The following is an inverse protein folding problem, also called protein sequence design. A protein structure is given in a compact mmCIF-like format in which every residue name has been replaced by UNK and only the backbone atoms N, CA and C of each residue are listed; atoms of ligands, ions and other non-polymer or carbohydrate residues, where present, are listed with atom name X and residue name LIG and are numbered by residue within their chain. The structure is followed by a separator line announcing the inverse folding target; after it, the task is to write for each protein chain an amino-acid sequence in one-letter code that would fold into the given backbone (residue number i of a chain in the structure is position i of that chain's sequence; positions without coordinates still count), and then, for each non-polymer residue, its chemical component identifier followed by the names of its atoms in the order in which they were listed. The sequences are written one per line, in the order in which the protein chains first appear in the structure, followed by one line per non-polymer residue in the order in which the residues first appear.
data_IF_462990981841
#
_entry.id   IF_462990981841
#
_cell.length_a   1.000
_cell.length_b   1.000
_cell.length_c   1.000
_cell.angle_alpha   90.00
_cell.angle_beta   90.00
_cell.angle_gamma   90.00
#
_symmetry.space_group_name_H-M   'P 1'
#
loop_
_entity.id
_entity.type
_entity.pdbx_description
1 polymer ?
#
# COMPACT_ATOMS: atom_id res chain seq x y z
N UNK A 1 14.51 20.68 -13.66
CA UNK A 1 13.53 20.27 -12.53
C UNK A 1 13.31 18.88 -12.82
N UNK A 2 14.00 17.99 -12.04
CA UNK A 2 14.05 16.38 -12.50
C UNK A 2 12.97 16.05 -12.21
N UNK A 3 12.10 15.21 -13.26
CA UNK A 3 11.14 14.38 -12.65
C UNK A 3 10.86 13.43 -11.91
N UNK A 4 10.43 13.22 -11.20
CA UNK A 4 10.25 11.95 -10.32
C UNK A 4 9.20 10.73 -10.53
N UNK A 5 9.85 9.91 -11.74
CA UNK A 5 9.28 9.03 -11.85
C UNK A 5 8.89 8.07 -10.43
N UNK A 6 7.93 7.36 -10.30
CA UNK A 6 7.11 6.25 -9.43
C UNK A 6 7.10 4.99 -10.21
N UNK A 7 7.89 3.95 -9.78
CA UNK A 7 7.88 2.45 -9.98
C UNK A 7 7.22 1.88 -9.08
N UNK A 8 6.08 1.27 -9.25
CA UNK A 8 5.94 0.33 -7.86
C UNK A 8 5.88 -1.09 -8.52
N UNK A 9 6.19 -2.07 -7.64
CA UNK A 9 6.26 -3.17 -7.91
C UNK A 9 5.87 -4.38 -6.39
N UNK A 10 4.72 -5.14 -6.84
CA UNK A 10 4.31 -6.26 -6.08
C UNK A 10 4.85 -7.57 -6.77
N UNK A 11 6.14 -7.87 -5.73
CA UNK A 11 6.70 -9.15 -6.55
C UNK A 11 6.28 -10.80 -5.78
N UNK A 12 6.34 -10.98 -6.86
CA UNK A 12 5.20 -12.71 -6.48
C UNK A 12 6.86 -13.33 -6.24
N UNK A 13 7.32 -13.60 -4.83
CA UNK A 13 8.45 -14.43 -3.97
C UNK A 13 8.20 -16.51 -4.69
N UNK A 14 7.35 -16.57 -4.66
CA UNK A 14 7.32 -18.24 -6.07
C UNK A 14 7.68 -17.71 -7.32
N UNK A 15 7.09 -17.23 -8.02
CA UNK A 15 7.19 -17.01 -9.31
C UNK A 15 8.08 -16.07 -9.94
N UNK A 16 9.16 -14.92 -9.42
CA UNK A 16 9.79 -14.18 -9.99
C UNK A 16 9.17 -13.55 -11.16
N UNK A 17 7.91 -12.90 -10.77
CA UNK A 17 7.36 -12.20 -11.90
C UNK A 17 7.16 -10.80 -10.85
N UNK A 18 6.76 -9.69 -11.57
CA UNK A 18 5.99 -8.66 -10.51
C UNK A 18 4.85 -8.37 -11.13
N UNK A 19 4.18 -7.87 -10.47
CA UNK A 19 2.89 -6.86 -10.77
C UNK A 19 2.75 -5.51 -10.41
N UNK A 20 2.11 -5.04 -11.32
CA UNK A 20 1.67 -3.39 -11.29
C UNK A 20 0.79 -3.02 -10.44
N UNK A 21 -0.01 -3.30 -9.79
CA UNK A 21 -0.88 -3.28 -8.89
C UNK A 21 -1.20 -4.58 -7.83
N UNK A 22 -1.50 -4.32 -6.28
CA UNK A 22 -1.85 -5.07 -5.44
C UNK A 22 -3.23 -5.49 -5.96
N UNK A 23 -3.34 -6.83 -5.98
CA UNK A 23 -5.05 -7.42 -6.19
C UNK A 23 -5.05 -8.00 -7.93
N UNK A 24 -4.23 -7.43 -8.67
CA UNK A 24 -4.37 -7.70 -9.92
C UNK A 24 -3.14 -8.42 -10.39
N UNK A 25 -3.18 -9.70 -11.05
CA UNK A 25 -2.23 -10.91 -11.79
C UNK A 25 -1.83 -9.95 -13.20
N UNK A 26 -2.03 -8.71 -13.66
CA UNK A 26 -1.59 -8.34 -14.47
C UNK A 26 -0.17 -7.74 -14.59
N UNK A 27 0.99 -8.48 -15.09
CA UNK A 27 2.43 -7.86 -15.03
C UNK A 27 2.58 -6.65 -14.97
N UNK A 28 3.34 -6.14 -13.97
CA UNK A 28 4.01 -4.86 -14.33
C UNK A 28 4.59 -4.55 -15.99
N UNK A 29 4.18 -3.23 -16.32
CA UNK A 29 4.67 -3.00 -17.38
C UNK A 29 6.48 -2.94 -17.25
N UNK A 30 6.60 -2.92 -18.29
CA UNK A 30 7.96 -3.05 -18.86
C UNK A 30 8.21 -1.00 -18.22
N UNK A 31 9.53 -0.85 -17.20
CA UNK A 31 9.99 0.23 -17.03
C UNK A 31 10.33 0.92 -17.66
N UNK A 32 10.19 2.11 -17.81
CA UNK A 32 10.98 3.36 -18.55
C UNK A 32 11.51 4.49 -17.18
N UNK A 33 13.23 4.50 -17.40
CA UNK A 33 13.75 5.42 -16.69
C UNK A 33 14.67 6.05 -18.05
N UNK A 34 14.62 7.09 -17.38
CA UNK A 34 15.04 8.63 -18.29
C UNK A 34 16.56 9.30 -17.93
N UNK A 35 17.68 8.96 -18.68
CA UNK A 35 18.87 9.84 -18.18
C UNK A 35 18.90 11.24 -17.60
N UNK A 36 19.18 11.33 -16.34
CA UNK A 36 19.30 12.92 -16.15
C UNK A 36 18.09 12.47 -15.24
N UNK A 37 17.04 11.59 -14.76
CA UNK A 37 16.38 11.53 -13.84
C UNK A 37 16.71 11.16 -12.62
N UNK A 38 15.92 11.01 -11.54
CA UNK A 38 15.55 10.40 -10.71
C UNK A 38 14.58 9.16 -10.88
N UNK A 39 14.70 8.11 -10.51
CA UNK A 39 13.37 7.29 -10.19
C UNK A 39 13.20 6.68 -8.66
N UNK A 40 11.97 7.13 -8.41
CA UNK A 40 11.68 6.19 -7.23
C UNK A 40 11.24 5.05 -7.25
N UNK A 41 11.70 4.20 -6.62
CA UNK A 41 11.14 2.69 -6.93
C UNK A 41 10.70 2.01 -5.35
N UNK A 42 9.10 1.26 -5.68
CA UNK A 42 8.43 1.37 -4.19
C UNK A 42 8.54 -0.38 -4.55
N UNK A 43 8.43 -1.37 -3.88
CA UNK A 43 8.84 -2.58 -3.45
C UNK A 43 8.03 -3.50 -2.51
N UNK A 44 7.05 -4.46 -2.95
CA UNK A 44 6.50 -5.04 -1.86
C UNK A 44 6.95 -7.23 -1.94
N UNK A 45 6.83 -7.53 -1.43
CA UNK A 45 6.85 -9.36 -1.73
C UNK A 45 6.10 -9.41 -1.04
N UNK A 46 5.21 -9.91 -2.33
CA UNK A 46 4.05 -10.85 -2.00
C UNK A 46 3.77 -12.64 -3.00
N UNK A 47 2.64 -13.30 -2.30
CA UNK A 47 2.26 -14.57 -2.21
C UNK A 47 1.21 -14.42 -2.91
N UNK A 48 0.74 -15.47 -4.27
CA UNK A 48 -0.65 -15.41 -4.21
C UNK A 48 -1.52 -16.41 -3.61
N UNK A 49 -3.07 -15.93 -2.93
CA UNK A 49 -3.35 -17.30 -2.13
C UNK A 49 -4.13 -18.18 -2.69
N UNK A 50 -4.44 -17.52 -4.12
CA UNK A 50 -5.70 -18.79 -4.93
C UNK A 50 -7.19 -18.39 -4.12
N UNK A 51 -7.51 -17.01 -3.09
CA UNK A 51 -8.79 -16.84 -2.59
C UNK A 51 -8.95 -15.39 -3.49
N UNK A 52 -10.17 -15.12 -3.83
CA UNK A 52 -11.03 -14.15 -4.64
C UNK A 52 -10.56 -12.61 -3.96
N UNK A 53 -11.41 -13.11 -2.96
CA UNK A 53 -11.24 -11.54 -2.13
C UNK A 53 -9.99 -11.07 -1.15
N UNK A 54 -8.92 -11.99 -1.20
CA UNK A 54 -7.42 -11.41 -1.19
C UNK A 54 -6.68 -12.41 -1.81
N UNK A 55 -6.05 -11.92 -2.81
CA UNK A 55 -5.26 -12.69 -4.14
C UNK A 55 -4.07 -13.19 -3.40
N UNK A 56 -3.38 -11.80 -2.99
CA UNK A 56 -2.63 -11.67 -2.22
C UNK A 56 -2.09 -11.89 -0.75
N UNK A 57 -0.94 -12.61 -0.29
CA UNK A 57 -0.36 -12.21 1.30
C UNK A 57 0.77 -11.65 1.13
N UNK A 58 1.16 -10.78 1.98
CA UNK A 58 2.17 -9.92 2.57
C UNK A 58 3.47 -10.82 3.09
N UNK A 59 4.62 -10.60 2.14
CA UNK A 59 5.57 -11.55 2.83
C UNK A 59 6.66 -10.74 2.90
N UNK A 60 7.24 -11.20 4.33
CA UNK A 60 7.97 -10.45 5.26
C UNK A 60 9.56 -10.34 3.97
N UNK A 61 10.08 -8.94 3.88
CA UNK A 61 11.69 -8.88 3.76
C UNK A 61 12.54 -9.93 5.03
N UNK A 62 12.95 -10.28 4.04
CA UNK A 62 14.05 -11.14 4.86
C UNK A 62 15.14 -10.46 5.83
N UNK A 63 15.63 -9.12 5.00
CA UNK A 63 16.13 -8.12 5.87
C UNK A 63 16.00 -6.38 4.94
N UNK A 64 16.49 -5.69 5.66
CA UNK A 64 16.46 -4.05 4.95
C UNK A 64 17.28 -3.73 4.19
N UNK A 65 18.12 -4.55 4.13
CA UNK A 65 19.44 -4.67 3.04
C UNK A 65 19.02 -5.33 1.30
N UNK A 66 17.98 -3.84 0.95
CA UNK A 66 18.04 -3.94 -0.64
C UNK A 66 19.01 -3.16 -1.46
N UNK A 67 18.92 -4.00 -2.61
CA UNK A 67 19.40 -3.21 -3.73
C UNK A 67 18.58 -3.28 -4.78
N UNK A 68 18.33 -2.26 -5.41
CA UNK A 68 17.74 -2.02 -7.04
C UNK A 68 18.99 -1.60 -8.38
N UNK A 69 19.05 -2.09 -9.34
CA UNK A 69 19.74 -1.79 -10.11
C UNK A 69 19.44 -2.09 -11.82
N UNK A 70 19.72 -1.19 -12.46
CA UNK A 70 19.52 -0.93 -13.98
C UNK A 70 21.06 -1.07 -14.51
N UNK A 71 21.23 -1.80 -15.77
CA UNK A 71 22.25 -2.48 -16.28
C UNK A 71 21.99 -3.62 -17.20
N UNK A 72 23.40 -3.83 -17.53
CA UNK A 72 23.22 -5.04 -18.46
C UNK A 72 23.23 -6.34 -17.99
N UNK A 73 22.75 -7.34 -18.12
CA UNK A 73 22.66 -8.71 -17.45
C UNK A 73 24.36 -9.10 -17.30
N UNK A 74 24.77 -9.60 -16.26
CA UNK A 74 25.85 -9.89 -15.68
C UNK A 74 26.99 -8.40 -16.07
N UNK A 75 26.93 -7.37 -16.48
CA UNK A 75 27.65 -6.61 -16.38
C UNK A 75 27.44 -5.29 -15.22
N UNK A 76 28.33 -3.96 -15.68
CA UNK A 76 28.36 -3.23 -14.38
C UNK A 76 26.98 -2.11 -14.64
N UNK A 77 26.52 -2.07 -13.07
CA UNK A 77 25.19 -1.25 -13.10
C UNK A 77 24.97 0.14 -13.68
N UNK A 78 24.55 0.58 -14.41
CA UNK A 78 24.21 1.92 -15.09
C UNK A 78 23.98 3.01 -13.77
N UNK A 79 22.54 2.60 -12.80
CA UNK A 79 22.00 3.20 -12.10
C UNK A 79 21.86 1.99 -10.94
N UNK A 80 22.17 2.64 -9.61
CA UNK A 80 21.85 1.84 -8.40
C UNK A 80 21.61 2.34 -7.12
N UNK A 81 20.83 1.85 -6.21
CA UNK A 81 20.36 2.47 -5.01
C UNK A 81 20.09 1.24 -3.76
N UNK A 82 20.95 2.04 -3.03
CA UNK A 82 21.34 1.21 -1.63
C UNK A 82 20.56 1.39 -0.49
N UNK A 83 20.21 2.56 -0.51
CA UNK A 83 19.22 3.25 0.33
C UNK A 83 18.04 3.20 0.62
N UNK A 84 17.45 2.67 1.19
CA UNK A 84 15.76 2.32 1.40
C UNK A 84 14.87 2.84 2.71
N UNK A 85 13.98 2.93 2.11
CA UNK A 85 13.55 3.56 3.44
C UNK A 85 11.87 2.57 3.92
N UNK A 86 11.71 1.99 4.96
CA UNK A 86 9.97 1.33 4.73
C UNK A 86 8.99 1.34 4.39
N UNK A 87 7.93 1.08 3.70
CA UNK A 87 6.85 1.95 3.63
C UNK A 87 6.03 1.24 4.96
N UNK A 88 5.43 2.07 5.50
CA UNK A 88 4.09 1.14 6.55
C UNK A 88 3.28 0.91 5.61
N UNK A 89 1.93 -0.51 6.00
CA UNK A 89 1.66 -0.41 5.17
C UNK A 89 0.16 0.27 5.86
N UNK A 90 -0.81 0.78 5.30
CA UNK A 90 -1.44 1.74 5.62
C UNK A 90 -3.04 1.15 6.29
N UNK A 91 -3.41 2.02 7.39
CA UNK A 91 -4.18 1.79 8.52
C UNK A 91 -5.42 2.36 7.50
N UNK A 92 -6.54 2.12 8.40
CA UNK A 92 -7.75 2.76 8.68
C UNK A 92 -7.63 3.74 9.26
N UNK A 93 -8.37 5.24 8.77
CA UNK A 93 -8.28 6.10 9.46
C UNK A 93 -9.39 7.14 9.75
N UNK A 94 -9.76 7.88 10.74
CA UNK A 94 -10.92 8.31 10.63
C UNK A 94 -10.55 10.05 11.34
N UNK A 95 -11.36 11.12 10.38
CA UNK A 95 -11.10 12.28 10.23
C UNK A 95 -12.93 12.73 10.28
N UNK A 96 -13.24 12.82 11.24
CA UNK A 96 -14.99 13.55 11.51
C UNK A 96 -15.39 14.55 10.25
N UNK A 97 -15.98 13.61 9.46
CA UNK A 97 -17.24 13.18 9.74
C UNK A 97 -16.46 11.54 8.51
N UNK A 98 -15.49 11.77 8.22
CA UNK A 98 -14.60 10.87 6.86
C UNK A 98 -13.89 9.59 7.48
N UNK A 99 -14.65 8.15 7.29
CA UNK A 99 -13.57 6.83 7.48
C UNK A 99 -12.74 6.78 5.98
N UNK A 100 -11.61 6.73 6.30
CA UNK A 100 -10.84 6.16 4.77
C UNK A 100 -10.28 4.92 5.30
N UNK A 101 -10.99 3.91 4.75
CA UNK A 101 -10.19 2.46 4.61
C UNK A 101 -9.60 2.16 3.28
N UNK A 102 -7.99 1.32 3.87
CA UNK A 102 -7.63 0.93 2.58
C UNK A 102 -7.96 0.27 1.43
N UNK A 103 -7.75 0.13 0.36
CA UNK A 103 -9.03 -0.26 -0.48
C UNK A 103 -8.76 -1.89 -0.41
N UNK A 104 -9.61 -2.26 -1.21
CA UNK A 104 -10.82 -3.99 -0.66
C UNK A 104 -9.38 -4.64 -1.06
N UNK A 105 -8.70 -4.67 -2.14
CA UNK A 105 -7.73 -5.20 -2.91
C UNK A 105 -6.51 -5.92 -1.40
N UNK A 106 -6.82 -5.08 0.11
CA UNK A 106 -5.62 -5.14 0.90
C UNK A 106 -6.19 -5.77 1.98
N UNK A 107 -5.72 -7.00 2.15
CA UNK A 107 -6.47 -7.59 3.79
C UNK A 107 -5.93 -6.96 4.58
N UNK A 108 -7.24 -6.68 5.84
CA UNK A 108 -6.94 -5.91 7.18
C UNK A 108 -8.43 -5.98 7.87
N UNK A 109 -8.48 -5.55 8.88
CA UNK A 109 -9.04 -5.63 9.65
C UNK A 109 -9.21 -4.14 10.44
N UNK A 110 -9.90 -3.57 11.00
CA UNK A 110 -10.41 -2.36 11.98
C UNK A 110 -11.71 -2.80 12.46
N UNK A 111 -11.44 -1.79 13.94
CA UNK A 111 -12.98 -1.60 14.58
C UNK A 111 -12.74 -0.22 15.07
N UNK A 112 -14.30 0.09 15.35
CA UNK A 112 -14.63 1.58 15.59
C UNK A 112 -15.06 1.25 16.67
N UNK A 113 -14.83 2.55 17.43
CA UNK A 113 -15.25 2.74 18.71
C UNK A 113 -16.42 3.72 18.59
N UNK A 114 -17.42 3.88 19.04
CA UNK A 114 -18.48 4.52 19.07
C UNK A 114 -18.22 5.43 20.82
N UNK A 115 -18.13 6.51 21.27
CA UNK A 115 -17.88 6.89 22.53
C UNK A 115 -18.99 7.98 22.76
N UNK A 116 -19.63 8.32 24.36
CA UNK A 116 -19.85 9.45 25.05
C UNK A 116 -19.56 9.69 25.96
N UNK A 117 -19.21 11.45 26.40
CA UNK A 117 -18.96 11.42 27.64
C UNK A 117 -19.91 11.30 29.44
N UNK A 118 -20.89 11.56 29.25
CA UNK A 118 -21.73 11.95 30.24
C UNK A 118 -23.43 11.85 29.49
N UNK A 119 -24.13 10.75 29.68
CA UNK A 119 -23.76 9.44 30.48
C UNK A 119 -22.52 8.66 29.44
N UNK A 120 -21.54 8.08 30.25
CA UNK A 120 -20.80 7.56 30.01
C UNK A 120 -21.05 6.45 28.69
N UNK A 121 -20.50 6.36 27.64
CA UNK A 121 -20.45 4.92 26.56
C UNK A 121 -18.95 4.52 26.15
N UNK A 122 -18.78 3.81 26.17
CA UNK A 122 -17.68 3.13 25.00
C UNK A 122 -18.10 1.76 24.35
N UNK A 123 -18.56 1.98 23.36
CA UNK A 123 -19.03 0.83 22.56
C UNK A 123 -17.62 0.61 21.15
N UNK A 124 -17.51 -0.34 21.27
CA UNK A 124 -16.30 -0.89 19.84
C UNK A 124 -17.11 -2.46 19.64
N UNK A 125 -16.83 -1.88 17.81
CA UNK A 125 -17.19 -3.13 16.97
C UNK A 125 -16.53 -4.00 16.95
N UNK A 126 -17.40 -5.20 16.94
CA UNK A 126 -16.37 -6.41 15.88
C UNK A 126 -15.37 -5.70 15.08
N UNK A 127 -14.52 -6.77 15.03
CA UNK A 127 -13.63 -6.75 13.78
C UNK A 127 -14.38 -6.39 12.06
N UNK A 128 -14.06 -5.97 10.91
CA UNK A 128 -14.81 -5.24 10.08
C UNK A 128 -13.35 -5.80 9.29
N UNK A 129 -13.70 -6.47 8.05
CA UNK A 129 -12.63 -6.33 7.01
C UNK A 129 -12.77 -4.83 6.55
N UNK A 130 -11.26 -4.72 5.65
CA UNK A 130 -11.08 -3.51 4.92
C UNK A 130 -12.21 -3.21 3.04
N UNK A 131 -12.73 -4.82 3.44
CA UNK A 131 -13.45 -5.07 2.26
C UNK A 131 -15.00 -4.83 2.54
N UNK A 132 -15.19 -4.07 3.86
CA UNK A 132 -16.46 -3.83 4.34
C UNK A 132 -17.10 -2.63 3.52
N UNK A 133 -18.78 -3.18 2.92
CA UNK A 133 -19.72 -2.02 2.45
C UNK A 133 -20.23 -1.11 3.67
N UNK A 134 -20.78 -0.34 3.76
CA UNK A 134 -21.98 1.11 4.42
C UNK A 134 -22.78 0.01 5.19
N UNK A 135 -23.21 -0.94 4.86
CA UNK A 135 -24.08 -1.51 5.64
C UNK A 135 -23.66 -2.23 6.41
N UNK A 136 -22.61 -3.08 6.11
CA UNK A 136 -21.68 -4.15 7.08
C UNK A 136 -21.51 -3.02 8.37
N UNK A 137 -20.96 -1.80 8.22
CA UNK A 137 -20.11 -0.88 8.80
C UNK A 137 -21.29 -0.86 10.05
N UNK A 138 -22.38 0.41 9.26
CA UNK A 138 -23.48 0.31 9.83
C UNK A 138 -24.36 -0.33 10.91
N UNK A 139 -24.29 -1.68 10.66
CA UNK A 139 -24.64 -2.74 11.33
C UNK A 139 -24.11 -3.17 12.53
N UNK A 140 -22.96 -3.15 12.30
CA UNK A 140 -21.44 -3.06 13.36
C UNK A 140 -21.71 -2.22 14.47
N UNK A 141 -21.73 -0.91 14.00
CA UNK A 141 -21.65 0.33 15.02
C UNK A 141 -22.96 0.03 15.84
N UNK A 142 -24.10 -0.17 15.11
CA UNK A 142 -25.45 0.09 15.67
C UNK A 142 -25.67 -1.81 16.99
N UNK A 143 -24.62 -2.61 16.62
CA UNK A 143 -24.64 -3.43 17.48
C UNK A 143 -23.95 -3.76 18.41
N UNK A 144 -22.95 -3.09 18.62
CA UNK A 144 -21.57 -2.46 19.46
C UNK A 144 -22.32 -1.89 20.54
N UNK A 145 -23.12 -0.61 20.09
CA UNK A 145 -24.18 0.27 21.19
C UNK A 145 -25.61 -0.57 22.05
N UNK A 146 -25.95 -1.17 20.70
CA UNK A 146 -26.99 -2.00 21.09
C UNK A 146 -26.82 -2.88 22.11
N UNK A 147 -25.54 -3.14 22.20
CA UNK A 147 -24.74 -4.14 23.63
C UNK A 147 -24.73 -3.45 24.59
N UNK A 148 -24.72 -2.19 24.97
CA UNK A 148 -23.92 -1.56 26.21
C UNK A 148 -25.35 -1.78 27.12
N UNK A 149 -25.64 -1.48 28.43
CA UNK A 149 -25.92 -1.61 29.43
C UNK A 149 -27.05 -0.18 29.30
N UNK A 150 -28.10 0.38 29.36
CA UNK A 150 -28.74 1.51 29.39
C UNK A 150 -28.60 2.50 28.73
N UNK A 151 -28.13 1.57 27.38
CA UNK A 151 -28.27 2.37 25.83
C UNK A 151 -28.98 1.73 24.68
N UNK A 152 -29.82 2.08 23.79
CA UNK A 152 -30.81 1.31 23.04
C UNK A 152 -30.93 2.31 21.94
N UNK A 153 -32.14 1.98 20.74
CA UNK A 153 -32.00 2.77 19.32
C UNK A 153 -30.97 3.42 19.23
N UNK A 154 -29.91 2.45 18.94
CA UNK A 154 -28.78 3.37 17.88
C UNK A 154 -28.82 3.20 16.44
N UNK A 155 -28.55 4.61 16.09
CA UNK A 155 -28.97 4.67 14.65
C UNK A 155 -27.63 5.34 13.85
N UNK A 156 -26.74 4.47 13.50
CA UNK A 156 -25.81 4.66 12.42
C UNK A 156 -26.34 5.30 11.10
N UNK A 157 -25.80 5.86 10.70
CA UNK A 157 -25.72 6.14 8.69
C UNK A 157 -24.20 6.44 8.60
N UNK A 158 -23.86 5.65 7.73
CA UNK A 158 -22.51 4.86 7.15
C UNK A 158 -23.17 5.53 5.56
N UNK A 159 -22.07 5.95 5.12
CA UNK A 159 -22.13 6.34 3.36
C UNK A 159 -21.28 6.48 2.50
N UNK A 160 -21.47 6.07 1.51
CA UNK A 160 -19.98 5.61 0.70
C UNK A 160 -19.61 6.81 -0.14
N UNK A 161 -18.48 6.91 -0.14
CA UNK A 161 -18.57 9.22 -0.57
C UNK A 161 -17.34 8.36 -1.89
N UNK A 162 -16.72 7.40 -1.76
CA UNK A 162 -15.31 6.94 -2.91
C UNK A 162 -15.30 5.47 -2.33
N UNK A 163 -13.89 5.05 -2.94
CA UNK A 163 -13.57 3.70 -3.18
C UNK A 163 -12.79 3.92 -1.48
N UNK A 164 -13.16 3.09 -0.73
CA UNK A 164 -12.86 3.08 0.45
C UNK A 164 -13.03 4.25 1.29
N UNK A 165 -13.78 5.14 1.25
CA UNK A 165 -14.18 6.47 1.94
C UNK A 165 -15.62 6.29 2.16
N UNK A 166 -15.86 6.83 3.37
CA UNK A 166 -17.33 6.54 3.88
C UNK A 166 -17.11 7.67 4.78
N UNK A 167 -18.73 8.44 4.94
CA UNK A 167 -19.36 9.08 6.05
C UNK A 167 -19.98 8.61 6.71
N UNK A 168 -19.22 8.51 8.18
CA UNK A 168 -19.98 8.41 9.32
C UNK A 168 -20.60 8.68 10.50
N UNK A 169 -21.48 8.50 11.12
CA UNK A 169 -22.30 9.51 11.75
C UNK A 169 -23.04 8.38 12.87
N UNK A 170 -23.16 8.33 13.93
CA UNK A 170 -23.90 7.23 14.59
C UNK A 170 -24.63 8.29 16.08
N UNK A 171 -25.88 7.53 16.61
CA UNK A 171 -26.68 8.69 17.57
C UNK A 171 -27.33 7.35 18.59
N UNK A 172 -27.67 7.66 19.54
CA UNK A 172 -28.08 6.40 20.49
C UNK A 172 -28.95 6.80 21.41
N UNK A 173 -29.87 6.60 22.03
CA UNK A 173 -30.35 6.88 23.49
C UNK A 173 -30.10 6.32 24.56
N UNK A 174 -29.86 6.83 25.58
CA UNK A 174 -29.68 6.51 27.01
C UNK A 174 -31.29 7.42 27.60
N UNK A 175 -31.43 5.96 28.05
CA UNK A 175 -33.10 6.20 29.13
C UNK A 175 -34.15 7.06 27.84
N UNK A 176 -34.22 8.44 27.97
CA UNK A 176 -35.54 8.95 26.45
C UNK A 176 -34.58 9.95 25.87
N UNK A 177 -33.26 10.38 26.08
CA UNK A 177 -32.54 11.89 25.41
C UNK A 177 -31.66 10.40 24.16
N UNK A 178 -31.54 11.36 23.37
CA UNK A 178 -30.90 10.60 21.85
C UNK A 178 -29.36 12.07 22.14
N UNK A 179 -28.38 10.90 21.89
CA UNK A 179 -26.76 11.71 21.73
C UNK A 179 -26.46 11.19 20.90
N UNK A 180 -25.44 12.51 19.71
CA UNK A 180 -24.57 11.99 19.08
C UNK A 180 -23.27 11.80 19.66
N UNK A 181 -23.08 10.80 18.81
CA UNK A 181 -21.69 10.23 19.30
C UNK A 181 -20.20 10.44 18.69
N UNK A 182 -19.52 10.43 19.43
CA UNK A 182 -18.34 10.24 18.95
C UNK A 182 -17.35 8.81 18.54
N UNK A 183 -17.07 9.43 17.28
CA UNK A 183 -16.61 7.96 16.07
C UNK A 183 -15.31 8.09 16.14
N UNK A 184 -13.99 7.17 16.04
CA UNK A 184 -13.11 6.87 15.84
C UNK A 184 -12.40 5.32 16.07
N UNK A 185 -11.20 5.18 15.14
CA UNK A 185 -10.82 4.10 14.69
C UNK A 185 -10.50 3.61 16.11
N UNK A 186 -11.17 2.59 16.50
CA UNK A 186 -10.61 1.59 17.85
C UNK A 186 -9.18 0.83 17.75
N UNK A 187 -8.90 0.04 16.53
CA UNK A 187 -7.49 -0.63 16.15
C UNK A 187 -7.71 -1.10 14.75
N UNK A 188 -6.63 -0.58 14.00
CA UNK A 188 -6.55 -1.05 12.46
C UNK A 188 -5.40 -1.98 12.69
N UNK A 189 -5.67 -3.36 12.36
CA UNK A 189 -4.74 -4.90 12.25
C UNK A 189 -4.46 -4.98 10.84
N UNK A 190 -3.70 -4.53 10.47
CA UNK A 190 -2.95 -5.06 9.02
C UNK A 190 -2.66 -6.61 8.55
N UNK A 191 -2.91 -6.81 7.46
CA UNK A 191 -2.56 -7.76 6.78
C UNK A 191 -2.19 -7.19 5.34
N UNK A 192 -1.68 -5.86 5.34
CA UNK A 192 -1.29 -5.04 3.75
C UNK A 192 0.19 -5.46 3.41
N UNK A 193 0.70 -5.53 2.64
CA UNK A 193 1.94 -5.27 2.66
C UNK A 193 2.91 -4.15 2.78
N UNK A 194 3.67 -4.74 3.82
CA UNK A 194 4.97 -3.77 4.28
C UNK A 194 5.96 -3.74 3.30
N UNK A 195 6.53 -2.32 2.50
CA UNK A 195 7.64 -2.52 1.21
C UNK A 195 8.49 -1.43 1.63
N UNK A 196 9.58 -1.54 0.40
CA UNK A 196 10.10 -0.35 1.20
C UNK A 196 10.95 0.47 -0.62
N UNK A 197 11.06 2.02 -0.49
CA UNK A 197 11.26 2.60 -1.08
C UNK A 197 12.93 3.42 -1.53
N UNK A 198 13.21 3.04 -2.50
CA UNK A 198 14.40 3.69 -2.58
C UNK A 198 14.33 4.73 -3.73
N UNK A 199 15.49 5.28 -4.14
CA UNK A 199 15.60 5.91 -5.26
C UNK A 199 16.87 5.57 -5.91
N UNK A 200 16.89 5.64 -7.73
CA UNK A 200 17.38 5.22 -8.56
C UNK A 200 18.24 6.39 -9.47
N UNK A 201 19.13 7.21 -9.17
CA UNK A 201 19.54 8.89 -10.02
C UNK A 201 20.05 7.97 -10.98
N UNK A 202 20.20 8.18 -12.28
CA UNK A 202 19.94 7.95 -13.82
C UNK A 202 20.89 8.84 -14.38
N UNK A 203 21.78 9.02 -13.73
CA UNK A 203 23.05 10.23 -13.82
C UNK A 203 24.53 10.26 -13.60
N UNK A 204 25.23 10.39 -14.99
CA UNK A 204 26.84 10.25 -14.93
C UNK A 204 27.25 9.08 -15.82
N UNK A 205 28.41 8.71 -15.35
CA UNK A 205 29.28 8.07 -16.73
C UNK A 205 28.73 6.61 -17.41
N UNK A 206 28.01 5.45 -16.01
CA UNK A 206 27.38 4.49 -15.96
C UNK A 206 26.40 4.37 -17.30
N UNK A 207 25.57 5.66 -17.35
CA UNK A 207 24.30 5.96 -17.96
C UNK A 207 24.96 6.15 -19.30
N UNK A 208 25.90 7.42 -19.62
CA UNK A 208 26.30 7.48 -20.77
C UNK A 208 26.92 6.44 -21.41
N UNK A 209 27.64 5.39 -20.64
CA UNK A 209 28.35 4.44 -21.15
C UNK A 209 27.06 3.28 -21.49
N UNK A 210 25.77 3.28 -21.11
CA UNK A 210 24.95 2.32 -21.33
C UNK A 210 24.52 2.90 -22.55
N UNK A 211 24.30 4.49 -22.93
CA UNK A 211 23.52 4.38 -23.77
C UNK A 211 24.09 4.79 -24.80
N UNK A 212 25.76 5.26 -25.12
CA UNK A 212 26.25 5.45 -26.08
C UNK A 212 25.87 6.84 -26.93
N UNK A 213 25.77 6.08 -28.07
CA UNK A 213 25.14 7.53 -29.33
C UNK A 213 23.99 7.13 -29.23
N UNK A 214 23.50 6.06 -27.90
CA UNK A 214 21.45 4.96 -28.45
C UNK A 214 20.79 6.44 -27.88
N UNK A 215 19.35 6.71 -28.51
CA UNK A 215 18.66 7.39 -28.16
C UNK A 215 17.96 6.34 -26.80
N UNK A 216 17.73 5.09 -27.08
CA UNK A 216 17.09 3.83 -26.18
C UNK A 216 18.02 2.73 -26.34
N UNK A 217 18.11 2.50 -25.34
CA UNK A 217 18.52 1.04 -25.12
C UNK A 217 18.04 -0.14 -24.06
N UNK A 218 17.68 -0.98 -24.42
CA UNK A 218 17.19 -2.02 -23.64
C UNK A 218 17.92 -2.58 -22.67
N UNK A 219 17.81 -2.70 -21.30
CA UNK A 219 18.14 -3.11 -20.18
C UNK A 219 17.72 -4.13 -19.28
N UNK A 220 18.59 -4.20 -17.90
CA UNK A 220 17.60 -5.45 -17.44
C UNK A 220 17.53 -4.42 -15.64
N UNK A 221 16.29 -4.83 -15.48
CA UNK A 221 16.10 -3.86 -14.29
C UNK A 221 15.78 -5.10 -13.07
N UNK A 222 16.47 -5.19 -11.84
CA UNK A 222 17.12 -6.14 -10.72
C UNK A 222 16.93 -5.21 -9.05
N UNK A 223 16.12 -6.14 -8.45
CA UNK A 223 16.37 -6.11 -7.56
C UNK A 223 16.32 -7.49 -6.62
N UNK A 224 17.81 -7.20 -5.14
CA UNK A 224 18.29 -8.03 -4.42
C UNK A 224 18.07 -7.86 -3.43
N UNK A 225 17.80 -8.73 -2.31
CA UNK A 225 17.93 -8.66 -0.86
C UNK A 225 18.98 -9.40 -0.37
N UNK A 226 19.08 -9.10 0.23
CA UNK A 226 20.42 -9.57 0.92
C UNK A 226 19.73 -10.45 2.67
N UNK A 227 20.16 -11.79 2.13
CA UNK A 227 20.38 -12.81 3.37
C UNK A 227 21.08 -13.44 4.19
N UNK A 228 21.81 -12.33 5.45
CA UNK A 228 22.91 -13.11 6.39
C UNK A 228 23.96 -12.61 5.08
N UNK A 229 24.46 -13.14 4.65
CA UNK A 229 25.95 -13.35 3.84
C UNK A 229 25.52 -13.59 2.15
N UNK A 230 24.59 -13.53 1.78
CA UNK A 230 24.41 -13.87 0.37
C UNK A 230 23.32 -13.19 -0.13
N UNK A 231 23.05 -12.44 -1.37
CA UNK A 231 21.70 -11.74 -2.17
C UNK A 231 21.23 -13.02 -2.84
N UNK A 232 19.68 -12.36 -2.61
CA UNK A 232 18.93 -13.31 -3.33
C UNK A 232 18.39 -12.36 -4.25
N UNK A 233 18.04 -12.52 -5.60
CA UNK A 233 17.44 -11.97 -6.33
C UNK A 233 15.73 -12.24 -6.38
N UNK A 234 15.23 -10.88 -6.25
CA UNK A 234 13.90 -11.26 -6.07
C UNK A 234 12.82 -10.98 -7.84
N UNK A 235 13.67 -10.03 -8.17
CA UNK A 235 12.92 -9.70 -9.58
C UNK A 235 14.18 -9.24 -10.61
N UNK A 236 13.87 -9.73 -11.67
CA UNK A 236 14.80 -9.69 -12.86
C UNK A 236 13.75 -9.15 -13.91
N UNK A 237 13.59 -7.90 -14.56
CA UNK A 237 12.97 -7.50 -15.71
C UNK A 237 13.39 -7.08 -16.60
N UNK A 238 13.15 -7.13 -17.99
CA UNK A 238 13.75 -6.10 -18.73
C UNK A 238 13.08 -4.61 -18.59
N UNK A 239 14.26 -3.65 -19.08
CA UNK A 239 13.31 -2.44 -18.59
C UNK A 239 13.96 -1.39 -20.05
N UNK A 240 13.70 -0.43 -20.27
CA UNK A 240 14.42 0.52 -21.17
C UNK A 240 14.94 1.71 -20.03
N UNK A 241 16.07 2.15 -20.99
CA UNK A 241 16.94 3.12 -20.69
C UNK A 241 16.46 4.25 -21.82
N UNK A 242 16.13 5.47 -21.73
CA UNK A 242 16.07 6.50 -22.64
C UNK A 242 16.56 7.83 -22.32
N UNK A 243 17.13 8.23 -23.64
CA UNK A 243 18.50 9.78 -22.93
C UNK A 243 16.77 10.98 -22.93
N UNK A 244 16.98 11.92 -22.15
CA UNK A 244 16.22 12.88 -22.19
C UNK A 244 16.16 13.58 -23.37
N UNK A 245 14.88 13.54 -23.58
CA UNK A 245 15.22 14.99 -25.07
C UNK A 245 14.86 16.17 -24.13
N UNK A 246 15.80 16.95 -24.02
CA UNK A 246 15.95 18.30 -23.65
C UNK A 246 15.10 19.37 -24.85
N UNK A 247 14.11 19.37 -24.86
CA UNK A 247 13.85 20.69 -25.34
C UNK A 247 14.70 21.40 -25.35
N UNK A 248 15.03 22.45 -26.88
CA UNK A 248 15.97 23.60 -26.35
C UNK A 248 15.08 24.80 -25.55
#
# INVERSE_FOLDING_TARGET
MALITTHTFYIDTERGVAYGSYGNFSQATTPVFYDGDTAKIEVYLVRPTGKGDFPFEDVAFPSSSITAAVGTLGGTAAASGTTWSSISAPTATYSSPTLTVPRAAIAGYYTISATNASPALTATTASLPYGANASTIETAIETAINAQSGWSAADATVTQTGAGKFTVTAKATNSTTVYTLTIAIGTSALVGPSGYSGELAFTGAGVDTLLGSATEVESTFEVQVADSSKYQTYLQIPCILRKQVTSP
#
